data_IF_544723034015
#
_entry.id   IF_544723034015
#
_cell.length_a   1.000
_cell.length_b   1.000
_cell.length_c   1.000
_cell.angle_alpha   90.00
_cell.angle_beta   90.00
_cell.angle_gamma   90.00
#
_symmetry.space_group_name_H-M   'P 1'
#
loop_
_entity.id
_entity.type
_entity.pdbx_description
1 polymer ?
#
# COMPACT_ATOMS: atom_id res chain seq x y z
N UNK A 1 5.99 15.42 -7.53
CA UNK A 1 5.20 14.38 -6.24
C UNK A 1 5.77 14.72 -4.89
N UNK A 2 5.36 14.90 -4.46
CA UNK A 2 5.61 15.05 -3.01
C UNK A 2 6.02 13.80 -2.68
N UNK A 3 6.91 13.36 -1.84
CA UNK A 3 7.42 11.93 -1.37
C UNK A 3 6.26 11.14 -0.10
N UNK A 4 5.84 10.63 -0.32
CA UNK A 4 5.43 9.78 0.73
C UNK A 4 5.76 9.78 1.92
N UNK A 5 7.28 9.96 2.18
CA UNK A 5 8.12 9.56 3.63
C UNK A 5 8.33 11.19 3.87
N UNK A 6 8.20 11.98 3.37
CA UNK A 6 8.19 13.73 3.61
C UNK A 6 7.29 13.35 4.57
N UNK A 7 5.74 13.05 3.89
CA UNK A 7 4.83 13.89 5.28
C UNK A 7 4.76 13.17 6.24
N UNK A 8 5.37 12.07 6.92
CA UNK A 8 4.99 11.14 8.04
C UNK A 8 6.76 11.14 7.92
N UNK A 9 7.63 11.21 7.52
CA UNK A 9 9.06 11.29 7.77
C UNK A 9 9.81 9.79 8.76
N UNK A 10 8.81 9.20 8.86
CA UNK A 10 9.19 7.91 9.61
C UNK A 10 9.48 6.51 9.06
N UNK A 11 10.10 5.63 9.38
CA UNK A 11 9.47 4.03 8.72
C UNK A 11 8.95 3.53 9.71
N UNK A 12 8.00 2.59 9.22
CA UNK A 12 7.12 1.57 9.84
C UNK A 12 7.58 1.10 11.09
N UNK A 13 6.97 1.27 12.53
CA UNK A 13 7.39 0.66 13.45
C UNK A 13 7.63 -0.81 13.50
N UNK A 14 8.44 -1.47 14.29
CA UNK A 14 8.31 -2.83 13.91
C UNK A 14 7.22 -3.43 14.36
N UNK A 15 6.44 -3.19 15.58
CA UNK A 15 5.04 -3.59 15.50
C UNK A 15 4.04 -3.81 14.20
N UNK A 16 3.87 -2.56 14.16
CA UNK A 16 3.38 -2.08 12.60
C UNK A 16 3.82 -2.75 11.39
N UNK A 17 4.87 -3.40 11.10
CA UNK A 17 5.20 -4.46 10.39
C UNK A 17 4.90 -5.74 10.70
N UNK A 18 4.64 -6.19 11.96
CA UNK A 18 4.16 -7.51 12.14
C UNK A 18 2.53 -6.87 12.32
N UNK A 19 1.93 -6.27 12.28
CA UNK A 19 0.13 -6.16 11.92
C UNK A 19 0.35 -6.75 10.44
N UNK A 20 1.00 -5.75 9.88
CA UNK A 20 1.02 -5.65 8.34
C UNK A 20 1.03 -7.00 8.04
N UNK A 21 2.43 -7.93 8.49
CA UNK A 21 2.53 -9.13 8.11
C UNK A 21 1.56 -10.23 8.22
N UNK A 22 0.90 -10.33 9.65
CA UNK A 22 -0.19 -11.33 10.02
C UNK A 22 -1.33 -10.77 9.18
N UNK A 23 -1.69 -9.58 8.73
CA UNK A 23 -2.32 -9.08 7.97
C UNK A 23 -2.85 -10.13 6.25
N UNK A 24 -1.10 -10.36 5.99
CA UNK A 24 -0.55 -11.28 5.05
C UNK A 24 -0.52 -12.48 4.72
N UNK A 25 -1.11 -13.05 5.96
CA UNK A 25 -1.14 -14.21 6.40
C UNK A 25 0.77 -15.15 6.31
N UNK A 26 1.69 -14.12 7.11
CA UNK A 26 3.01 -15.01 6.55
C UNK A 26 3.68 -14.02 8.43
N UNK A 27 2.56 -14.68 9.65
CA UNK A 27 3.33 -14.91 10.86
C UNK A 27 4.32 -15.06 10.96
N UNK A 28 5.20 -16.01 10.81
CA UNK A 28 6.65 -16.39 11.03
C UNK A 28 7.39 -16.37 10.04
N UNK A 29 7.42 -14.88 9.04
CA UNK A 29 8.24 -14.37 8.01
C UNK A 29 9.20 -13.92 8.55
N UNK A 30 10.34 -13.92 8.59
CA UNK A 30 11.11 -13.01 8.31
C UNK A 30 11.51 -12.44 7.09
N UNK A 31 11.25 -11.10 6.72
CA UNK A 31 11.65 -10.51 5.38
C UNK A 31 13.09 -10.13 5.42
N UNK A 32 13.85 -10.40 4.05
CA UNK A 32 14.84 -9.94 3.51
C UNK A 32 14.20 -9.38 2.60
N UNK A 33 15.44 -8.35 2.45
CA UNK A 33 15.92 -7.63 0.63
C UNK A 33 16.25 -7.95 0.04
N UNK A 34 15.43 -9.01 -0.95
CA UNK A 34 15.56 -10.04 -1.54
C UNK A 34 14.26 -10.17 -2.79
N UNK A 35 14.47 -10.95 -3.81
CA UNK A 35 13.48 -11.21 -4.67
C UNK A 35 12.39 -11.71 -3.71
N UNK A 36 13.00 -13.34 -3.60
CA UNK A 36 12.17 -14.25 -3.16
C UNK A 36 10.82 -13.74 -1.77
N UNK A 37 11.88 -12.35 -1.25
CA UNK A 37 10.73 -12.21 -0.55
C UNK A 37 9.67 -10.81 -0.58
N UNK A 38 10.55 -10.09 -1.78
CA UNK A 38 9.64 -9.24 -2.67
C UNK A 38 8.51 -10.01 -3.34
N UNK A 39 8.78 -10.85 -3.70
CA UNK A 39 7.63 -12.26 -4.54
C UNK A 39 6.46 -12.45 -3.60
N UNK A 40 7.46 -13.37 -2.23
CA UNK A 40 6.05 -13.46 -1.25
C UNK A 40 5.20 -12.40 -1.13
N UNK A 41 5.63 -11.31 -0.58
CA UNK A 41 5.10 -10.62 0.00
C UNK A 41 3.80 -9.62 -1.11
N UNK A 42 4.45 -9.65 -2.39
CA UNK A 42 3.84 -8.83 -3.92
C UNK A 42 2.27 -10.33 -4.18
N UNK A 43 2.49 -11.53 -3.84
CA UNK A 43 1.98 -12.59 -4.08
C UNK A 43 0.37 -12.27 -2.50
N UNK A 44 0.99 -12.16 -1.72
CA UNK A 44 -0.11 -12.44 -0.33
C UNK A 44 -0.52 -10.96 -0.56
N UNK A 45 -0.75 -10.24 -0.86
CA UNK A 45 -0.74 -9.04 -1.20
C UNK A 45 -2.02 -8.69 -1.81
N UNK A 46 -1.92 -9.18 -2.81
CA UNK A 46 -2.89 -9.74 -4.54
C UNK A 46 -4.14 -10.85 -3.75
N UNK A 47 -3.45 -11.19 -2.69
CA UNK A 47 -4.67 -12.73 -2.20
C UNK A 47 -5.73 -11.92 -0.91
N UNK A 48 -4.86 -11.04 -0.17
CA UNK A 48 -5.36 -10.76 1.16
C UNK A 48 -5.80 -9.12 1.64
N UNK A 49 -5.50 -8.34 0.28
CA UNK A 49 -6.01 -7.13 0.55
C UNK A 49 -6.72 -6.67 -0.94
N UNK A 50 -7.90 -6.60 -0.61
CA UNK A 50 -8.58 -6.15 -1.75
C UNK A 50 -8.89 -4.84 -2.05
N UNK A 51 -8.50 -4.98 -3.27
CA UNK A 51 -9.01 -3.59 -3.70
C UNK A 51 -10.43 -3.02 -3.57
N UNK A 52 -10.83 -1.77 -3.32
CA UNK A 52 -11.95 -1.12 -3.04
C UNK A 52 -12.25 0.58 -3.31
N UNK A 53 -13.40 0.59 -3.93
CA UNK A 53 -13.67 2.40 -4.17
C UNK A 53 -14.51 2.57 -3.29
N UNK A 54 -15.32 1.90 -2.29
CA UNK A 54 -16.31 2.54 -1.56
C UNK A 54 -16.14 3.96 -1.27
N UNK A 55 -14.84 4.48 -0.79
CA UNK A 55 -15.28 5.56 -0.25
C UNK A 55 -15.20 6.82 -1.17
N UNK A 56 -14.55 6.58 -2.43
CA UNK A 56 -14.67 7.15 -3.20
C UNK A 56 -15.82 7.35 -4.15
N UNK A 57 -17.27 6.37 -4.04
CA UNK A 57 -17.98 6.38 -4.57
C UNK A 57 -19.24 6.63 -3.41
N UNK A 58 -18.90 7.29 -1.82
CA UNK A 58 -19.46 7.97 -1.09
C UNK A 58 -19.24 9.70 -0.94
N UNK A 59 -17.93 9.87 -1.66
CA UNK A 59 -17.59 11.32 -1.88
C UNK A 59 -16.66 11.48 -0.97
N UNK A 60 -16.13 10.39 -0.13
CA UNK A 60 -14.98 10.84 0.89
C UNK A 60 -13.88 10.78 0.13
N UNK A 61 -12.97 12.04 0.97
CA UNK A 61 -11.37 12.18 0.18
C UNK A 61 -10.90 10.73 1.12
N UNK A 62 -9.72 10.87 0.27
CA UNK A 62 -8.45 9.51 0.59
C UNK A 62 -7.60 10.50 0.95
N UNK A 63 -6.95 10.11 2.36
CA UNK A 63 -6.03 10.43 2.59
C UNK A 63 -4.70 9.92 2.38
N UNK A 64 -3.82 10.53 1.81
CA UNK A 64 -2.22 10.45 1.73
C UNK A 64 -1.74 10.12 2.47
N UNK A 65 -1.82 9.97 3.85
CA UNK A 65 -1.36 9.94 4.87
C UNK A 65 -0.48 8.78 5.48
N UNK A 66 -0.03 8.07 5.70
CA UNK A 66 0.91 7.02 5.99
C UNK A 66 0.23 6.11 6.91
N UNK A 67 0.22 7.43 8.00
CA UNK A 67 -0.60 6.03 9.16
C UNK A 67 -2.48 5.99 8.84
N UNK A 68 -3.06 6.76 8.79
CA UNK A 68 -4.26 6.89 8.16
C UNK A 68 -4.59 6.04 6.68
N UNK A 69 -3.63 5.50 5.77
CA UNK A 69 -3.67 4.37 5.11
C UNK A 69 -3.57 2.88 5.96
N UNK A 70 -2.57 2.77 6.59
CA UNK A 70 -2.35 1.91 7.97
C UNK A 70 -3.46 1.46 8.47
N UNK A 71 -3.91 2.19 9.18
CA UNK A 71 -5.20 2.27 10.00
C UNK A 71 -6.31 1.83 9.04
N UNK A 72 -6.93 2.01 7.87
CA UNK A 72 -7.78 1.77 7.10
C UNK A 72 -7.37 -0.08 6.83
N UNK A 73 -6.81 -0.15 5.99
CA UNK A 73 -6.03 -1.20 5.36
C UNK A 73 -5.91 -2.52 6.65
N UNK A 74 -5.01 -1.87 7.37
CA UNK A 74 -4.38 -2.91 8.41
C UNK A 74 -5.39 -3.48 10.00
N UNK A 75 -6.19 -2.29 10.51
CA UNK A 75 -6.33 -1.78 11.43
C UNK A 75 -7.91 -2.70 11.32
N UNK A 76 -8.78 -1.63 10.31
CA UNK A 76 -9.90 -1.76 10.32
C UNK A 76 -10.04 -2.82 8.95
N UNK A 77 -9.44 -3.67 8.54
CA UNK A 77 -9.52 -4.73 7.79
C UNK A 77 -10.42 -4.34 6.19
N UNK A 78 -9.99 -3.53 5.46
CA UNK A 78 -10.29 -2.81 4.73
C UNK A 78 -9.47 -2.77 3.30
N UNK A 79 -9.68 -2.27 1.90
CA UNK A 79 -9.08 -2.90 1.09
C UNK A 79 -8.67 -1.37 0.67
N UNK A 80 -8.47 -0.71 -0.20
CA UNK A 80 -8.48 0.29 -1.16
C UNK A 80 -8.17 0.72 -2.54
N UNK A 81 -8.11 1.84 -2.89
CA UNK A 81 -7.74 2.03 -4.10
C UNK A 81 -6.20 2.21 -4.30
N UNK A 82 -5.54 2.42 -5.72
CA UNK A 82 -4.71 2.11 -6.28
C UNK A 82 -3.55 3.11 -5.64
N UNK A 83 -4.19 4.45 -4.80
CA UNK A 83 -3.10 5.14 -4.05
C UNK A 83 -3.16 4.71 -2.93
N UNK A 84 -3.94 3.93 -2.05
CA UNK A 84 -4.09 3.66 -0.72
C UNK A 84 -3.25 2.34 -0.47
N UNK A 85 -3.43 1.20 -1.66
CA UNK A 85 -2.51 0.12 -1.43
C UNK A 85 -1.20 0.01 -1.83
N UNK A 86 -0.81 1.09 -3.09
CA UNK A 86 0.52 1.37 -3.35
C UNK A 86 1.43 2.13 -2.35
N UNK A 87 0.59 3.18 -1.93
CA UNK A 87 0.95 4.13 -0.81
C UNK A 87 1.58 3.30 0.11
N UNK A 88 0.71 2.43 1.10
CA UNK A 88 1.04 1.40 1.65
C UNK A 88 1.96 0.60 2.10
N UNK A 89 1.80 0.01 0.48
CA UNK A 89 2.97 -0.89 0.03
C UNK A 89 4.32 -0.20 0.16
N UNK A 90 4.51 0.61 -0.59
CA UNK A 90 5.95 1.56 -0.93
C UNK A 90 6.19 1.87 0.65
N UNK A 91 5.37 2.06 2.01
CA UNK A 91 5.93 2.47 3.26
C UNK A 91 6.24 1.27 3.98
N UNK A 92 5.97 0.13 3.31
CA UNK A 92 6.41 -1.37 4.23
C UNK A 92 7.67 -1.70 3.43
N UNK A 93 8.04 -1.94 2.39
CA UNK A 93 9.00 -1.82 1.48
C UNK A 93 10.25 -1.03 1.70
N UNK A 94 10.01 0.65 2.50
CA UNK A 94 10.91 0.85 2.41
C UNK A 94 11.29 0.74 3.85
N UNK A 95 10.66 0.52 4.84
CA UNK A 95 10.50 0.13 6.00
C UNK A 95 11.55 -1.28 6.16
N UNK A 96 11.58 -2.06 5.26
CA UNK A 96 12.29 -3.43 5.37
C UNK A 96 13.81 -3.35 4.81
N UNK A 97 13.49 -1.91 4.38
CA UNK A 97 15.03 -1.56 3.27
C UNK A 97 14.96 -1.81 1.90
N UNK A 98 14.35 -1.73 1.41
CA UNK A 98 13.98 -2.21 -0.05
C UNK A 98 14.00 -0.70 -0.49
N UNK A 99 14.98 -0.35 -1.71
CA UNK A 99 15.00 0.88 -2.28
C UNK A 99 13.85 0.76 -3.53
N UNK A 100 13.09 2.03 -3.29
CA UNK A 100 11.83 2.20 -3.64
C UNK A 100 11.54 3.01 -4.62
N UNK A 101 11.57 3.76 -5.46
CA UNK A 101 10.84 4.62 -6.76
C UNK A 101 9.45 4.28 -7.00
N UNK A 102 8.66 5.77 -7.17
CA UNK A 102 7.65 5.90 -7.20
C UNK A 102 7.33 6.01 -8.40
N UNK A 103 6.59 5.92 -9.46
CA UNK A 103 6.14 6.65 -10.07
C UNK A 103 4.87 6.82 -10.48
N UNK A 104 4.47 7.99 -11.07
CA UNK A 104 2.93 8.70 -11.36
C UNK A 104 2.27 7.30 -12.88
N UNK A 105 1.09 7.11 -12.68
CA UNK A 105 1.08 5.78 -13.76
C UNK A 105 -0.53 6.28 -13.70
N UNK A 106 -0.96 5.77 -15.35
CA UNK A 106 -2.64 6.16 -15.31
C UNK A 106 -3.08 4.62 -16.49
N UNK A 107 -4.24 4.05 -16.29
CA UNK A 107 -4.52 2.93 -16.91
C UNK A 107 -5.20 3.76 -18.39
N UNK A 108 -4.38 2.82 -19.26
CA UNK A 108 -5.25 3.52 -20.26
C UNK A 108 -6.03 2.51 -21.01
N UNK A 109 -7.11 2.96 -20.47
CA UNK A 109 -8.38 2.04 -21.38
C UNK A 109 -8.45 2.33 -23.24
N UNK A 110 -9.13 1.47 -23.76
CA UNK A 110 -8.88 1.68 -25.13
C UNK A 110 -10.42 3.06 -25.71
N UNK A 111 -11.39 3.50 -24.43
CA UNK A 111 -12.37 3.98 -23.82
C UNK A 111 -11.87 5.16 -23.27
N UNK A 112 -11.46 5.26 -22.10
CA UNK A 112 -11.47 6.37 -21.09
C UNK A 112 -10.78 5.57 -19.99
N UNK A 113 -9.59 7.15 -19.50
CA UNK A 113 -8.85 6.54 -18.39
C UNK A 113 -9.65 6.22 -17.34
N UNK A 114 -9.91 5.45 -16.01
CA UNK A 114 -10.54 5.17 -14.74
C UNK A 114 -10.15 6.12 -13.51
N UNK A 115 -11.11 6.64 -13.57
CA UNK A 115 -11.20 8.24 -12.86
C UNK A 115 -10.41 7.88 -11.32
N UNK A 116 -10.69 6.94 -10.71
CA UNK A 116 -10.36 6.28 -9.49
C UNK A 116 -8.72 6.01 -9.20
N UNK A 117 -8.42 5.42 -10.81
CA UNK A 117 -7.19 4.84 -10.58
C UNK A 117 -6.04 6.18 -11.68
N UNK A 118 -7.01 7.17 -12.03
CA UNK A 118 -6.12 8.30 -12.55
C UNK A 118 -4.46 8.62 -12.66
N UNK A 119 -4.36 8.90 -11.22
CA UNK A 119 -3.23 9.28 -10.84
C UNK A 119 -3.02 8.49 -9.42
N UNK A 120 -1.58 8.65 -9.20
CA UNK A 120 -1.18 8.28 -8.63
C UNK A 120 0.00 8.88 -7.70
#
# INVERSE_FOLDING_TARGET
>A
MPNYADINGRPMKKLQIQQYLRKLQLNDFEPAVNLATLTKLQDAHLKYIPYENFDCLNGKITSLKRQDMFNKVIMHNRGGICFELNGLYNWLLESLGFDVTSYSARFIDKWKPTSCAATA
#
